data_IF_105020835748
#
_entry.id   IF_105020835748
#
_cell.length_a   1.000
_cell.length_b   1.000
_cell.length_c   1.000
_cell.angle_alpha   90.00
_cell.angle_beta   90.00
_cell.angle_gamma   90.00
#
_symmetry.space_group_name_H-M   'P 1'
#
loop_
_entity.id
_entity.type
_entity.pdbx_description
1 polymer ?
#
# COMPACT_ATOMS: atom_id res chain seq x y z
N UNK A 1 -16.57 -18.05 8.68
CA UNK A 1 -16.54 -16.65 8.23
C UNK A 1 -14.92 -16.20 7.59
N UNK A 2 -15.25 -15.40 6.26
CA UNK A 2 -13.87 -14.84 6.18
C UNK A 2 -13.50 -13.86 6.44
N UNK A 3 -12.47 -12.85 6.92
CA UNK A 3 -12.30 -11.62 7.07
C UNK A 3 -12.96 -11.03 6.27
N UNK A 4 -13.31 -9.46 6.32
CA UNK A 4 -13.47 -8.60 5.11
C UNK A 4 -13.08 -7.08 5.93
N UNK A 5 -12.35 -6.43 4.77
CA UNK A 5 -12.54 -5.21 5.34
C UNK A 5 -13.44 -4.00 4.56
N UNK A 6 -13.78 -3.04 4.70
CA UNK A 6 -14.18 -2.14 3.78
C UNK A 6 -14.04 -0.39 3.93
N UNK A 7 -13.54 -0.06 3.17
CA UNK A 7 -13.13 1.44 3.23
C UNK A 7 -12.62 2.32 2.20
N UNK A 8 -12.83 3.41 2.19
CA UNK A 8 -11.98 4.83 1.39
C UNK A 8 -10.15 4.45 1.42
N UNK A 9 -9.63 4.23 0.02
CA UNK A 9 -8.49 4.14 -0.22
C UNK A 9 -7.71 5.68 -0.22
N UNK A 10 -7.19 5.80 0.93
CA UNK A 10 -6.48 7.03 1.42
C UNK A 10 -4.85 7.61 0.76
N UNK A 11 -4.48 6.20 1.23
CA UNK A 11 -2.82 6.11 0.53
C UNK A 11 -2.00 4.79 0.41
N UNK A 12 -0.85 4.66 -0.03
CA UNK A 12 0.00 3.77 -0.14
C UNK A 12 1.43 4.19 0.17
N UNK A 13 1.97 3.12 1.21
CA UNK A 13 3.29 3.41 1.11
C UNK A 13 3.92 2.23 0.93
N UNK A 14 5.04 2.39 -0.10
CA UNK A 14 5.76 1.19 -1.15
C UNK A 14 6.90 1.21 -0.49
N UNK A 15 7.49 -0.55 -0.30
CA UNK A 15 8.28 -0.87 0.28
C UNK A 15 8.72 -0.60 1.37
N UNK A 16 7.70 -0.61 2.63
CA UNK A 16 7.49 -0.42 3.90
C UNK A 16 7.48 -1.99 4.50
N UNK A 17 7.51 -2.94 4.22
CA UNK A 17 7.88 -3.70 5.25
C UNK A 17 9.82 -3.98 5.90
N UNK A 18 9.43 -4.81 6.66
CA UNK A 18 10.48 -5.48 7.26
C UNK A 18 11.99 -5.78 6.34
N UNK A 19 11.39 -6.21 5.04
CA UNK A 19 12.51 -7.00 4.47
C UNK A 19 12.31 -5.95 2.86
N UNK A 20 11.08 -4.49 2.65
CA UNK A 20 11.34 -3.99 2.21
C UNK A 20 10.57 -4.20 0.74
N UNK A 21 9.76 -5.50 1.09
CA UNK A 21 8.89 -6.35 -0.14
C UNK A 21 7.77 -6.32 -0.12
N UNK A 22 7.08 -5.79 0.52
CA UNK A 22 5.91 -5.37 1.05
C UNK A 22 4.95 -3.42 0.69
N UNK A 23 4.01 -3.46 0.37
CA UNK A 23 3.15 -2.57 0.27
C UNK A 23 2.19 -2.52 1.63
N UNK A 24 2.18 -1.15 1.82
CA UNK A 24 1.12 -0.84 3.44
C UNK A 24 0.20 -0.01 2.65
N UNK A 25 -1.22 -0.20 2.33
CA UNK A 25 -2.70 0.50 1.95
C UNK A 25 -3.15 0.52 3.20
N UNK A 26 -3.73 2.04 2.82
CA UNK A 26 -3.94 2.31 4.32
C UNK A 26 -5.69 2.90 3.83
N UNK A 27 -6.57 2.54 4.55
CA UNK A 27 -8.10 2.47 4.07
C UNK A 27 -8.86 2.89 5.29
N UNK A 28 -9.81 3.99 4.96
CA UNK A 28 -10.51 4.64 6.49
C UNK A 28 -11.47 3.95 6.01
N UNK A 29 -12.78 3.59 7.14
CA UNK A 29 -13.89 3.23 7.57
C UNK A 29 -14.60 4.01 8.50
N UNK A 30 -15.34 3.64 9.08
CA UNK A 30 -16.66 3.97 10.13
C UNK A 30 -16.06 3.81 11.07
N UNK A 31 -15.06 3.20 11.14
CA UNK A 31 -14.60 2.74 12.83
C UNK A 31 -13.55 3.75 12.70
N UNK A 32 -12.87 4.19 11.64
CA UNK A 32 -11.57 4.44 11.87
C UNK A 32 -10.32 4.29 10.82
N UNK A 33 -8.99 4.57 10.63
CA UNK A 33 -7.86 4.11 10.05
C UNK A 33 -7.75 2.45 10.40
N UNK A 34 -7.44 1.89 8.79
CA UNK A 34 -7.20 0.83 8.94
C UNK A 34 -6.15 0.41 7.94
N UNK A 35 -4.55 -0.37 8.20
CA UNK A 35 -3.20 -0.99 7.37
C UNK A 35 -3.56 -2.07 6.86
N UNK A 36 -3.72 -1.99 5.79
CA UNK A 36 -3.45 -3.61 5.32
C UNK A 36 -2.12 -3.95 4.40
N UNK A 37 -1.53 -5.09 4.76
CA UNK A 37 -0.24 -5.67 4.47
C UNK A 37 -0.75 -5.92 2.71
N UNK A 38 -0.17 -5.43 1.56
CA UNK A 38 -0.02 -5.60 0.17
C UNK A 38 0.53 -7.46 0.24
N UNK A 39 0.56 -8.01 -0.91
CA UNK A 39 0.81 -9.34 -1.02
C UNK A 39 0.79 -9.19 -3.11
N UNK A 40 1.92 -10.16 -3.48
CA UNK A 40 1.63 -10.05 -4.95
C UNK A 40 0.19 -9.99 -5.45
N UNK A 41 -0.74 -10.56 -4.83
CA UNK A 41 -2.11 -11.15 -5.46
C UNK A 41 -2.74 -9.65 -4.84
N UNK A 42 -2.58 -9.31 -4.15
CA UNK A 42 -3.22 -7.73 -3.35
C UNK A 42 -3.19 -6.46 -4.05
N UNK A 43 -1.73 -6.29 -4.62
CA UNK A 43 -0.58 -5.31 -5.15
C UNK A 43 -1.44 -5.38 -6.49
N UNK A 44 -1.54 -6.31 -7.33
CA UNK A 44 -1.80 -6.59 -8.56
C UNK A 44 -3.25 -6.20 -8.90
N UNK A 45 -4.12 -6.35 -7.77
CA UNK A 45 -5.88 -5.90 -7.87
C UNK A 45 -5.33 -3.81 -7.36
N UNK A 46 -4.59 -3.72 -6.55
CA UNK A 46 -4.97 -2.35 -6.39
C UNK A 46 -3.95 -1.48 -7.16
N UNK A 47 -3.40 -1.86 -8.36
CA UNK A 47 -2.79 -0.92 -9.31
C UNK A 47 -4.19 -0.49 -10.38
N UNK A 48 -5.29 -1.26 -10.32
CA UNK A 48 -6.48 -0.87 -10.94
C UNK A 48 -7.04 0.32 -10.14
N UNK A 49 -7.06 0.48 -8.56
CA UNK A 49 -7.57 1.25 -7.61
C UNK A 49 -7.27 2.39 -7.46
N UNK A 50 -7.72 3.93 -7.35
CA UNK A 50 -7.50 4.97 -7.46
C UNK A 50 -7.31 5.55 -5.58
N UNK A 51 -6.63 6.33 -5.59
CA UNK A 51 -6.99 6.93 -4.03
C UNK A 51 -7.81 7.51 -4.39
N UNK A 52 -9.19 8.12 -3.00
CA UNK A 52 -10.53 7.80 -2.75
C UNK A 52 -11.40 7.29 -3.88
N UNK A 53 -11.18 5.99 -3.72
CA UNK A 53 -12.39 5.18 -4.23
C UNK A 53 -12.74 3.90 -2.95
N UNK A 54 -13.98 4.26 -3.00
CA UNK A 54 -14.40 3.39 -1.96
C UNK A 54 -14.06 0.96 -2.13
N UNK A 55 -13.79 0.26 -1.24
CA UNK A 55 -13.03 -0.71 -1.57
C UNK A 55 -13.37 -1.45 -0.82
N UNK A 56 -13.42 -2.98 -0.92
CA UNK A 56 -13.90 -4.18 -0.13
C UNK A 56 -13.14 -5.36 -0.23
N UNK A 57 -11.91 -5.44 0.46
CA UNK A 57 -10.72 -6.52 0.78
C UNK A 57 -11.40 -7.78 1.69
N UNK A 58 -11.77 -8.95 0.82
CA UNK A 58 -12.29 -9.71 1.41
C UNK A 58 -10.74 -10.78 1.45
N UNK A 59 -10.35 -11.75 2.80
CA UNK A 59 -9.77 -12.80 2.70
C UNK A 59 -10.59 -14.21 2.24
N UNK A 60 -9.82 -14.68 1.49
CA UNK A 60 -10.79 -15.95 1.15
C UNK A 60 -9.73 -17.63 1.48
N UNK A 61 -8.72 -17.00 2.44
CA UNK A 61 -7.53 -18.22 2.79
C UNK A 61 -6.57 -18.37 2.03
N UNK A 62 -5.92 -18.93 1.98
CA UNK A 62 -4.88 -19.79 1.25
C UNK A 62 -5.11 -20.82 -0.01
N UNK A 63 -4.68 -20.43 -0.99
CA UNK A 63 -4.87 -21.02 -2.23
C UNK A 63 -4.28 -21.91 -2.60
N UNK A 64 -3.98 -22.96 -3.49
CA UNK A 64 -3.41 -24.11 -3.37
C UNK A 64 -1.77 -24.17 -3.80
N UNK A 65 -1.37 -24.60 -2.39
CA UNK A 65 0.20 -24.90 -2.02
C UNK A 65 0.84 -25.87 -3.36
N UNK A 66 1.42 -24.78 -3.86
CA UNK A 66 2.36 -26.02 -4.74
C UNK A 66 3.40 -26.89 -4.21
N UNK A 67 4.36 -27.77 -4.30
CA UNK A 67 5.36 -28.46 -3.61
C UNK A 67 5.86 -27.55 -3.81
N UNK A 68 6.68 -27.85 -2.56
CA UNK A 68 7.64 -27.18 -2.31
C UNK A 68 7.93 -25.45 -2.01
N UNK A 69 6.75 -24.95 -2.12
CA UNK A 69 6.27 -23.57 -1.89
C UNK A 69 4.89 -23.18 -1.28
N UNK A 70 5.09 -21.89 -0.28
CA UNK A 70 4.20 -21.78 0.43
C UNK A 70 2.91 -21.35 0.06
N UNK A 71 1.42 -21.53 0.48
CA UNK A 71 0.24 -21.19 -0.27
C UNK A 71 0.32 -19.64 -0.05
N UNK A 72 -0.27 -19.34 -1.30
CA UNK A 72 -0.38 -18.14 -1.58
C UNK A 72 -1.50 -17.50 -0.96
N UNK A 73 -2.21 -16.90 -0.18
CA UNK A 73 -2.85 -16.16 0.43
C UNK A 73 -3.88 -15.42 -0.55
N UNK A 74 -4.62 -15.80 -0.82
CA UNK A 74 -6.23 -15.42 -1.99
C UNK A 74 -6.73 -14.41 -1.42
N UNK A 75 -6.70 -13.19 -1.78
CA UNK A 75 -7.44 -12.27 -1.74
C UNK A 75 -8.68 -11.61 -2.73
N UNK A 76 -9.49 -11.02 -2.38
CA UNK A 76 -10.78 -10.39 -3.70
C UNK A 76 -10.72 -9.29 -3.07
N UNK A 77 -10.42 -8.46 -4.09
CA UNK A 77 -11.18 -6.79 -4.00
C UNK A 77 -12.21 -6.76 -4.92
N UNK A 78 -12.74 -5.94 -4.36
CA UNK A 78 -14.16 -4.97 -4.95
C UNK A 78 -14.29 -3.73 -4.83
N UNK A 79 -14.26 -2.98 -6.13
CA UNK A 79 -14.36 -1.58 -6.34
C UNK A 79 -15.70 -1.36 -6.14
N UNK A 80 -16.37 0.17 -5.42
CA UNK A 80 -17.66 0.15 -5.52
C UNK A 80 -17.29 1.74 -6.38
N UNK A 81 -17.31 1.77 -7.44
CA UNK A 81 -17.44 2.98 -8.34
C UNK A 81 -18.39 3.48 -8.31
N UNK A 82 -18.20 4.48 -7.29
CA UNK A 82 -19.37 6.23 -6.99
C UNK A 82 -18.16 6.83 -7.72
N UNK A 83 -18.42 7.03 -9.31
CA UNK A 83 -17.45 8.80 -9.77
C UNK A 83 -17.75 9.56 -8.79
N UNK A 84 -16.97 9.76 -8.58
CA UNK A 84 -16.21 11.73 -8.60
C UNK A 84 -14.60 11.64 -8.47
N UNK A 85 -14.29 12.08 -9.73
CA UNK A 85 -13.16 12.40 -9.86
C UNK A 85 -13.04 14.14 -8.89
N UNK A 86 -12.17 14.36 -8.26
CA UNK A 86 -11.68 15.06 -7.95
C UNK A 86 -10.21 14.77 -6.82
N UNK A 87 -9.18 15.02 -7.59
CA UNK A 87 -7.31 15.57 -7.31
C UNK A 87 -7.31 15.11 -5.56
N UNK A 88 -6.27 14.43 -5.38
CA UNK A 88 -4.91 15.48 -4.96
C UNK A 88 -3.54 14.53 -5.24
N UNK A 89 -2.68 15.32 -5.83
CA UNK A 89 -1.33 14.98 -6.19
C UNK A 89 -0.70 15.47 -4.52
N UNK A 90 0.11 14.53 -4.12
CA UNK A 90 0.68 15.21 -3.00
C UNK A 90 1.78 14.07 -3.95
N UNK A 91 3.16 14.57 -4.32
CA UNK A 91 4.44 14.38 -4.48
C UNK A 91 4.85 14.78 -3.01
N UNK A 92 5.30 13.25 -2.39
CA UNK A 92 6.40 13.56 -1.33
C UNK A 92 7.66 13.28 -1.94
N UNK A 93 8.46 14.33 -2.69
CA UNK A 93 9.75 14.46 -2.97
C UNK A 93 10.61 14.26 -1.74
N UNK A 94 11.34 13.35 -1.22
CA UNK A 94 12.07 13.63 -0.29
C UNK A 94 13.61 13.50 -1.00
N UNK A 95 13.58 14.87 -1.00
CA UNK A 95 15.22 15.50 -1.78
C UNK A 95 16.06 15.09 -0.55
N UNK A 96 17.15 14.58 -0.56
CA UNK A 96 18.42 14.34 -0.01
C UNK A 96 18.60 16.00 -0.51
N UNK A 97 19.15 16.33 0.46
CA UNK A 97 20.53 17.23 0.81
C UNK A 97 21.38 16.37 1.57
N UNK A 98 22.29 15.50 1.50
CA UNK A 98 23.44 15.33 0.86
C UNK A 98 24.13 16.94 0.95
N UNK A 99 24.45 17.79 1.69
CA UNK A 99 25.42 18.94 1.92
C UNK A 99 26.80 18.09 2.77
N UNK A 100 27.86 17.60 1.92
CA UNK A 100 29.16 17.50 1.90
C UNK A 100 29.83 18.91 2.65
N UNK A 101 29.68 19.73 3.98
CA UNK A 101 30.68 20.96 4.28
C UNK A 101 31.98 20.15 4.30
N UNK A 102 32.48 20.57 3.50
CA UNK A 102 34.01 20.63 3.81
C UNK A 102 34.51 21.91 4.67
N UNK A 103 35.30 21.10 6.00
CA UNK A 103 35.73 22.10 6.86
C UNK A 103 37.07 22.51 5.79
N UNK A 104 37.32 23.98 5.58
CA UNK A 104 38.13 24.48 5.57
C UNK A 104 39.81 24.52 5.77
N UNK A 105 40.80 24.31 4.55
CA UNK A 105 42.16 24.24 5.10
C UNK A 105 42.67 26.05 5.63
N UNK A 106 41.96 26.04 5.98
CA UNK A 106 42.64 27.26 6.96
C UNK A 106 44.73 27.63 7.32
N UNK A 107 44.96 28.13 6.64
CA UNK A 107 46.34 28.85 6.52
C UNK A 107 46.80 29.10 7.72
N UNK A 108 48.44 28.61 8.66
CA UNK A 108 48.83 29.69 8.91
C UNK A 108 50.14 28.55 9.53
#
# INVERSE_FOLDING_TARGET
DGDFIEGVYISVKRNTGTDGNSNLYKLENTEGMRNVWGSAILDSRMDDVKIGDKLKITYKGLGEAKPGKNAPKIFKVEVDDMVEEETKETEKETEKPSEDETTDPDAK
#
